data_IF_911285912640
#
_entry.id   IF_911285912640
#
_cell.length_a   1.000
_cell.length_b   1.000
_cell.length_c   1.000
_cell.angle_alpha   90.00
_cell.angle_beta   90.00
_cell.angle_gamma   90.00
#
_symmetry.space_group_name_H-M   'P 1'
#
loop_
_entity.id
_entity.type
_entity.pdbx_description
1 polymer ?
#
# COMPACT_ATOMS: atom_id res chain seq x y z
N UNK A 1 -5.03 23.88 -10.85
CA UNK A 1 -4.96 22.73 -9.66
C UNK A 1 -4.69 21.76 -10.33
N UNK A 2 -3.67 20.91 -10.23
CA UNK A 2 -3.69 19.35 -10.02
C UNK A 2 -4.14 18.54 -9.42
N UNK A 3 -4.90 17.05 -10.14
CA UNK A 3 -5.68 16.13 -9.70
C UNK A 3 -5.27 15.51 -9.61
N UNK A 4 -5.85 14.51 -8.54
CA UNK A 4 -5.02 13.02 -7.93
C UNK A 4 -5.74 11.74 -8.18
N UNK A 5 -5.92 11.09 -9.12
CA UNK A 5 -6.58 10.05 -8.98
C UNK A 5 -6.25 9.01 -7.97
N UNK A 6 -6.61 8.36 -7.03
CA UNK A 6 -6.78 7.46 -5.80
C UNK A 6 -7.79 6.36 -6.39
N UNK A 7 -6.69 4.87 -6.91
CA UNK A 7 -7.83 3.94 -6.44
C UNK A 7 -7.70 3.20 -5.19
N UNK A 8 -8.61 3.14 -4.15
CA UNK A 8 -8.26 2.55 -2.77
C UNK A 8 -9.61 2.67 -2.32
N UNK A 9 -9.95 1.81 -1.22
CA UNK A 9 -11.50 1.68 -0.68
C UNK A 9 -12.02 2.46 0.20
N UNK A 10 -13.58 2.88 -0.37
CA UNK A 10 -13.97 4.02 -0.12
C UNK A 10 -13.65 4.87 1.59
N UNK A 11 -13.61 3.86 2.33
CA UNK A 11 -13.20 4.41 3.96
C UNK A 11 -11.81 5.14 4.53
N UNK A 12 -11.20 5.31 3.02
CA UNK A 12 -9.81 6.09 3.53
C UNK A 12 -9.99 6.99 2.98
N UNK A 13 -10.89 7.85 2.03
CA UNK A 13 -11.15 8.53 1.08
C UNK A 13 -11.17 10.10 1.71
N UNK A 14 -12.10 9.87 3.20
CA UNK A 14 -11.93 11.27 3.61
C UNK A 14 -10.99 11.93 4.41
N UNK A 15 -9.14 10.96 4.81
CA UNK A 15 -8.60 11.99 5.11
C UNK A 15 -7.79 12.02 3.81
N UNK A 16 -7.39 11.20 2.95
CA UNK A 16 -7.20 12.09 2.18
C UNK A 16 -7.27 12.99 1.16
N UNK A 17 -8.60 12.89 0.76
CA UNK A 17 -8.94 14.27 0.75
C UNK A 17 -9.27 15.73 1.15
N UNK A 18 -9.39 15.54 2.53
CA UNK A 18 -9.01 16.53 3.28
C UNK A 18 -7.49 16.86 3.48
N UNK A 19 -6.19 16.13 3.60
CA UNK A 19 -5.09 16.41 3.42
C UNK A 19 -4.51 16.44 1.89
N UNK A 20 -4.97 16.06 0.79
CA UNK A 20 -4.81 16.81 -0.22
C UNK A 20 -5.31 18.26 -0.69
N UNK A 21 -6.31 18.15 0.00
CA UNK A 21 -7.39 20.10 -0.67
C UNK A 21 -6.22 21.02 0.65
N UNK A 22 -5.98 20.41 1.35
CA UNK A 22 -4.86 21.20 2.34
C UNK A 22 -3.45 21.51 1.38
N UNK A 23 -3.43 21.28 0.48
CA UNK A 23 -2.15 21.75 -0.38
C UNK A 23 -2.85 22.07 -1.66
N UNK A 24 -3.61 22.25 -1.71
CA UNK A 24 -4.51 22.53 -3.43
C UNK A 24 -4.45 21.70 -4.29
N UNK A 25 -4.76 20.42 -4.16
CA UNK A 25 -4.30 19.08 -4.87
C UNK A 25 -5.90 18.57 -4.99
N UNK A 26 -6.51 18.42 -6.13
CA UNK A 26 -7.78 17.73 -6.11
C UNK A 26 -7.77 16.70 -6.21
N UNK A 27 -9.07 15.70 -5.79
CA UNK A 27 -8.54 14.39 -5.16
C UNK A 27 -9.80 13.54 -6.34
N UNK A 28 -9.62 12.84 -6.38
CA UNK A 28 -10.65 11.67 -7.02
C UNK A 28 -10.59 10.39 -6.75
N UNK A 29 -11.82 9.76 -6.32
CA UNK A 29 -11.58 8.78 -5.88
C UNK A 29 -12.44 7.44 -6.76
N UNK A 30 -11.88 6.11 -7.01
CA UNK A 30 -12.44 5.33 -6.94
C UNK A 30 -12.52 4.00 -5.96
N UNK A 31 -13.90 3.58 -6.16
CA UNK A 31 -13.93 1.77 -5.16
C UNK A 31 -15.00 1.40 -5.89
N UNK A 32 -14.94 0.07 -6.59
CA UNK A 32 -16.08 -0.22 -7.32
C UNK A 32 -14.60 -1.99 -7.76
N UNK A 33 -16.00 -2.93 -6.90
CA UNK A 33 -15.41 -3.93 -6.99
C UNK A 33 -15.81 -4.89 -8.45
N UNK A 34 -16.43 -4.65 -9.18
CA UNK A 34 -16.88 -4.59 -10.79
C UNK A 34 -16.42 -3.61 -11.72
N UNK A 35 -15.35 -2.67 -11.88
CA UNK A 35 -15.12 -1.62 -12.66
C UNK A 35 -15.48 -1.98 -13.99
N UNK A 36 -15.90 -0.86 -14.84
CA UNK A 36 -16.05 -0.36 -16.03
C UNK A 36 -14.86 -0.27 -16.85
N UNK A 37 -14.52 -0.34 -18.28
CA UNK A 37 -13.26 0.07 -18.42
C UNK A 37 -13.22 1.71 -19.08
N UNK A 38 -14.00 1.99 -19.39
CA UNK A 38 -14.25 3.49 -20.37
C UNK A 38 -14.39 4.37 -18.68
N UNK A 39 -15.17 3.74 -17.33
CA UNK A 39 -14.76 5.06 -16.54
C UNK A 39 -13.68 4.98 -15.96
N UNK A 40 -13.18 4.12 -15.82
CA UNK A 40 -11.39 4.59 -15.32
C UNK A 40 -10.47 4.87 -16.27
N UNK A 41 -11.00 4.62 -17.87
CA UNK A 41 -10.15 5.78 -18.78
C UNK A 41 -10.52 6.99 -18.53
N UNK A 42 -11.97 7.54 -18.50
CA UNK A 42 -12.62 9.11 -17.89
C UNK A 42 -11.50 9.46 -16.83
N UNK A 43 -11.79 8.84 -15.70
CA UNK A 43 -10.76 9.22 -14.45
C UNK A 43 -9.61 9.20 -14.76
N UNK A 44 -9.02 9.02 -15.60
CA UNK A 44 -7.34 8.99 -15.66
C UNK A 44 -7.42 9.81 -16.32
N UNK A 45 -7.94 10.28 -17.56
CA UNK A 45 -7.65 11.46 -18.72
C UNK A 45 -8.59 13.03 -17.71
N UNK A 46 -9.08 12.62 -16.79
CA UNK A 46 -9.48 13.95 -15.60
C UNK A 46 -8.17 14.01 -15.11
N UNK A 47 -7.20 12.94 -14.50
CA UNK A 47 -6.19 13.36 -13.52
C UNK A 47 -5.26 13.39 -14.05
N UNK A 48 -4.00 14.43 -13.54
CA UNK A 48 -2.65 14.30 -13.58
C UNK A 48 -1.64 13.37 -13.19
N UNK A 49 -2.08 12.72 -12.25
CA UNK A 49 -1.43 11.86 -11.66
C UNK A 49 -2.30 10.60 -10.67
N UNK A 50 -2.48 9.49 -11.18
CA UNK A 50 -2.74 8.29 -10.63
C UNK A 50 -1.97 7.10 -9.89
N UNK A 51 -2.53 7.10 -8.49
CA UNK A 51 -2.54 6.30 -7.84
C UNK A 51 -3.37 5.21 -7.43
N UNK A 52 -2.43 4.27 -7.16
CA UNK A 52 -3.32 2.61 -6.85
C UNK A 52 -2.88 2.08 -5.82
N UNK A 53 -3.60 1.58 -4.64
CA UNK A 53 -3.48 1.16 -3.51
C UNK A 53 -3.49 -0.81 -4.20
N UNK A 54 -2.63 -1.44 -4.18
CA UNK A 54 -2.18 -2.54 -4.10
C UNK A 54 -2.88 -3.63 -3.25
N UNK A 55 -4.07 -3.18 -2.54
CA UNK A 55 -4.73 -4.33 -1.41
C UNK A 55 -6.34 -3.90 -1.63
N UNK A 56 -7.01 -5.10 -1.64
CA UNK A 56 -8.64 -5.09 -1.33
C UNK A 56 -8.85 -3.66 -2.69
N UNK A 57 -8.31 -4.07 -3.71
CA UNK A 57 -8.43 -3.04 -5.17
C UNK A 57 -9.10 -3.86 -6.27
N UNK A 58 -9.74 -4.36 -6.99
CA UNK A 58 -10.51 -4.81 -8.11
C UNK A 58 -8.66 -4.89 -8.58
N UNK A 59 -8.65 -6.62 -9.17
CA UNK A 59 -7.61 -6.56 -10.02
C UNK A 59 -7.58 -5.81 -11.55
N UNK A 60 -9.32 -5.94 -12.10
CA UNK A 60 -9.32 -5.23 -13.04
C UNK A 60 -8.88 -3.92 -13.41
N UNK A 61 -9.31 -3.25 -12.12
CA UNK A 61 -9.11 -1.58 -11.95
C UNK A 61 -7.47 -1.31 -12.08
N UNK A 62 -6.84 -2.48 -11.20
CA UNK A 62 -5.34 -1.75 -11.60
C UNK A 62 -5.24 -1.57 -12.90
N UNK A 63 -5.45 -3.19 -13.66
CA UNK A 63 -5.06 -3.52 -15.72
C UNK A 63 -5.65 -2.36 -15.89
N UNK A 64 -6.87 -1.52 -15.53
CA UNK A 64 -7.18 -0.72 -16.69
C UNK A 64 -6.67 0.44 -16.06
N UNK A 65 -6.17 0.57 -15.36
CA UNK A 65 -5.64 2.62 -14.97
C UNK A 65 -4.32 2.37 -15.45
N UNK A 66 -3.53 1.09 -15.42
CA UNK A 66 -2.01 1.21 -16.01
C UNK A 66 -2.21 0.85 -17.60
N UNK A 67 -2.98 0.52 -18.28
CA UNK A 67 -3.51 0.61 -19.58
C UNK A 67 -4.08 1.84 -20.09
N UNK A 68 -4.88 2.46 -19.47
CA UNK A 68 -5.02 3.59 -19.55
C UNK A 68 -4.02 4.94 -19.34
N UNK A 69 -3.30 5.11 -18.25
CA UNK A 69 -1.97 5.98 -17.95
C UNK A 69 -0.94 5.67 -18.91
N UNK A 70 -1.10 4.58 -19.26
CA UNK A 70 -0.18 3.97 -20.40
C UNK A 70 0.08 5.01 -21.88
N UNK A 71 -1.63 4.76 -21.73
CA UNK A 71 -1.86 5.37 -23.14
C UNK A 71 -2.01 7.09 -23.50
N UNK A 72 -1.99 7.67 -22.21
CA UNK A 72 -2.30 8.47 -22.16
C UNK A 72 -0.74 9.76 -21.34
N UNK A 73 0.03 8.89 -21.29
CA UNK A 73 1.71 9.25 -20.58
C UNK A 73 1.20 9.98 -19.72
N UNK A 74 0.27 9.58 -18.62
CA UNK A 74 -0.06 9.99 -17.50
C UNK A 74 1.08 9.33 -16.04
N UNK A 75 1.49 9.64 -15.35
CA UNK A 75 2.04 9.03 -14.51
C UNK A 75 1.42 8.27 -13.51
N UNK A 76 1.81 7.32 -13.25
CA UNK A 76 1.13 6.07 -12.22
C UNK A 76 2.33 5.49 -11.12
N UNK A 77 1.50 5.28 -10.05
CA UNK A 77 2.40 4.85 -9.34
C UNK A 77 1.22 3.86 -8.16
N UNK A 78 2.36 2.28 -8.03
CA UNK A 78 1.33 1.09 -7.40
C UNK A 78 1.95 1.13 -6.38
N UNK A 79 0.88 0.91 -4.98
CA UNK A 79 2.00 0.97 -3.66
C UNK A 79 0.84 0.38 -2.87
N UNK A 80 1.50 -0.22 -1.82
CA UNK A 80 1.14 -1.45 -0.85
C UNK A 80 0.64 0.05 0.26
N UNK A 81 0.05 -0.08 1.33
CA UNK A 81 -0.79 1.40 1.82
C UNK A 81 0.19 2.65 2.09
N UNK A 82 -0.45 3.65 2.16
CA UNK A 82 0.01 4.61 1.60
C UNK A 82 -0.89 5.64 2.52
N UNK A 83 -0.58 6.78 2.85
CA UNK A 83 -1.08 7.94 2.99
C UNK A 83 -0.66 9.18 2.61
N UNK A 84 -1.20 10.61 2.96
CA UNK A 84 -1.42 11.61 2.20
C UNK A 84 0.23 12.08 2.18
N UNK A 85 0.66 11.82 2.88
CA UNK A 85 2.39 12.08 2.78
C UNK A 85 2.76 11.22 1.62
N UNK A 86 2.94 10.53 1.34
CA UNK A 86 3.15 9.71 0.39
C UNK A 86 3.21 9.49 -1.22
N UNK A 87 2.12 10.44 -0.94
CA UNK A 87 1.13 10.76 -2.40
C UNK A 87 2.01 12.06 -2.58
N UNK A 88 2.25 12.60 -1.99
CA UNK A 88 2.22 14.25 -2.01
C UNK A 88 4.08 14.06 -2.55
N UNK A 89 4.77 13.24 -1.50
CA UNK A 89 6.18 12.77 -2.05
C UNK A 89 6.32 12.47 -3.18
N UNK A 90 5.45 11.82 -3.98
CA UNK A 90 5.29 11.04 -5.24
C UNK A 90 5.11 11.94 -6.16
N UNK A 91 4.03 13.07 -5.82
CA UNK A 91 3.37 14.15 -6.67
C UNK A 91 4.51 14.87 -7.36
N UNK A 92 6.00 15.38 -5.92
CA UNK A 92 6.66 16.08 -6.05
C UNK A 92 7.33 15.41 -6.71
N UNK A 93 8.04 13.94 -6.63
CA UNK A 93 8.91 13.46 -7.84
C UNK A 93 8.29 13.54 -9.34
N UNK A 94 6.82 13.48 -9.41
CA UNK A 94 6.34 13.56 -10.71
C UNK A 94 6.30 14.78 -11.73
N UNK A 95 6.39 16.21 -10.33
CA UNK A 95 6.07 17.25 -11.06
C UNK A 95 7.13 18.37 -9.82
N UNK A 96 8.21 17.82 -10.25
CA UNK A 96 9.54 18.86 -9.40
C UNK A 96 9.25 20.28 -9.74
N UNK A 97 8.39 21.23 -10.53
CA UNK A 97 7.92 22.25 -11.02
C UNK A 97 7.25 22.90 -9.90
N UNK A 98 6.05 22.32 -9.51
CA UNK A 98 4.89 21.81 -8.57
C UNK A 98 4.82 22.62 -6.85
N UNK A 99 5.39 24.33 -7.28
CA UNK A 99 4.98 25.13 -5.97
C UNK A 99 3.90 24.39 -4.80
N UNK A 100 4.14 22.99 -3.98
CA UNK A 100 2.86 22.93 -3.00
C UNK A 100 3.10 23.97 -2.16
N UNK A 101 1.87 24.45 -1.70
CA UNK A 101 1.75 25.21 -0.33
C UNK A 101 2.09 24.67 1.24
N UNK A 102 2.90 24.91 1.95
CA UNK A 102 3.85 24.56 2.55
C UNK A 102 2.90 24.52 3.64
N UNK A 103 1.52 25.08 3.86
CA UNK A 103 0.48 25.15 4.96
C UNK A 103 0.02 23.99 4.94
N UNK A 104 0.32 23.23 6.07
CA UNK A 104 -0.43 22.40 6.71
C UNK A 104 0.25 20.90 6.87
N UNK A 105 1.15 20.69 6.60
CA UNK A 105 1.30 19.23 7.41
C UNK A 105 1.70 19.84 9.15
N UNK A 106 0.53 20.30 9.65
CA UNK A 106 0.79 19.94 10.93
C UNK A 106 0.15 18.46 11.46
N UNK A 107 1.39 17.59 11.94
CA UNK A 107 0.60 16.15 12.33
C UNK A 107 -0.97 16.12 13.58
N UNK A 108 -2.11 15.88 12.83
CA UNK A 108 -2.85 15.86 13.87
C UNK A 108 -2.69 14.84 14.63
N UNK A 109 -1.83 15.56 15.78
CA UNK A 109 -2.24 14.72 17.04
C UNK A 109 -3.56 14.76 17.20
N UNK A 110 -3.56 12.66 17.15
CA UNK A 110 -4.03 12.12 17.67
C UNK A 110 -4.61 12.53 19.31
N UNK A 111 -5.81 13.23 19.75
CA UNK A 111 -6.64 13.37 20.77
C UNK A 111 -6.60 11.84 21.52
N UNK A 112 -6.04 10.90 21.60
CA UNK A 112 -6.23 10.00 22.82
C UNK A 112 -6.60 11.02 23.97
N UNK A 113 -8.28 10.60 23.77
CA UNK A 113 -8.52 10.18 25.58
C UNK A 113 -7.99 10.39 26.49
N UNK A 114 -7.90 10.64 27.39
CA UNK A 114 -6.85 10.66 28.49
C UNK A 114 -7.77 8.95 29.02
N UNK A 115 -7.23 8.22 29.39
CA UNK A 115 -7.23 7.64 30.96
C UNK A 115 -6.22 7.36 31.24
N UNK A 116 -5.75 7.47 32.47
CA UNK A 116 -4.84 8.02 33.48
C UNK A 116 -4.36 6.28 33.76
N UNK A 117 -3.27 6.10 33.83
CA UNK A 117 -2.33 5.16 34.37
C UNK A 117 -0.83 5.17 34.80
N UNK A 118 -0.50 5.82 35.76
CA UNK A 118 0.78 6.28 36.27
C UNK A 118 2.19 5.67 35.58
N UNK A 119 2.89 6.42 34.97
CA UNK A 119 4.77 5.93 34.48
C UNK A 119 5.30 5.70 36.12
N UNK A 120 5.92 5.01 36.33
CA UNK A 120 7.37 5.12 36.82
C UNK A 120 8.13 4.85 36.25
N UNK A 121 8.87 5.94 35.77
CA UNK A 121 10.32 5.91 35.35
C UNK A 121 11.13 4.99 36.55
N UNK A 122 12.22 4.26 35.16
CA UNK A 122 13.30 4.45 35.63
C UNK A 122 14.18 5.09 34.37
N UNK A 123 15.60 5.79 33.94
CA UNK A 123 16.83 5.90 33.96
C UNK A 123 17.42 4.99 32.55
N UNK A 124 17.91 5.77 31.35
CA UNK A 124 18.96 5.36 30.72
C UNK A 124 20.11 4.59 31.24
N UNK A 125 20.33 3.61 30.71
CA UNK A 125 21.29 2.63 30.56
C UNK A 125 21.59 2.20 29.45
N UNK A 126 23.02 2.40 29.05
CA UNK A 126 23.81 1.94 27.72
C UNK A 126 23.56 0.53 27.23
N UNK A 127 22.93 -0.26 26.64
CA UNK A 127 22.80 -1.52 25.96
C UNK A 127 23.67 -1.92 24.99
N UNK A 128 25.16 -2.19 25.18
CA UNK A 128 26.10 -3.15 24.15
C UNK A 128 25.02 -5.04 24.90
N UNK A 129 24.42 -5.20 24.01
CA UNK A 129 24.48 -6.72 24.80
C UNK A 129 23.39 -7.80 23.89
N UNK A 130 23.97 -8.84 23.22
CA UNK A 130 23.57 -9.82 22.39
C UNK A 130 22.02 -9.61 22.58
N UNK A 131 21.39 -9.91 20.85
CA UNK A 131 19.93 -10.45 20.71
C UNK A 131 20.07 -12.13 21.60
N UNK A 132 18.81 -12.04 22.56
CA UNK A 132 18.29 -13.58 22.58
C UNK A 132 16.96 -13.66 22.14
N UNK A 133 17.00 -15.07 21.76
CA UNK A 133 16.23 -15.69 20.55
C UNK A 133 15.37 -16.49 22.20
N UNK A 134 14.23 -16.37 22.08
CA UNK A 134 12.89 -17.06 23.11
C UNK A 134 13.36 -18.14 22.83
N UNK A 135 13.73 -18.98 24.47
CA UNK A 135 13.57 -20.50 24.16
C UNK A 135 12.60 -21.12 24.31
N UNK A 136 12.50 -21.82 23.33
CA UNK A 136 11.69 -23.02 23.14
C UNK A 136 10.37 -23.13 23.51
N UNK A 137 9.42 -23.21 22.41
CA UNK A 137 8.52 -23.52 22.60
C UNK A 137 8.27 -24.80 22.03
N UNK A 138 7.87 -25.60 22.54
CA UNK A 138 7.43 -27.19 22.37
C UNK A 138 6.71 -27.12 21.06
N UNK A 139 7.25 -27.07 19.75
CA UNK A 139 7.19 -27.70 18.48
C UNK A 139 6.99 -29.59 18.22
N UNK A 140 5.85 -30.30 19.31
CA UNK A 140 6.23 -31.95 19.38
C UNK A 140 5.08 -31.83 18.72
N UNK A 141 4.37 -31.27 17.94
CA UNK A 141 3.07 -31.56 16.96
C UNK A 141 3.18 -31.74 15.50
N UNK A 142 4.80 -31.00 15.08
CA UNK A 142 4.64 -30.58 14.10
C UNK A 142 5.52 -32.16 13.47
N UNK A 143 6.31 -31.94 14.28
CA UNK A 143 7.58 -33.32 13.83
C UNK A 143 7.30 -34.59 14.08
N UNK A 144 5.97 -34.94 14.46
CA UNK A 144 5.11 -36.00 14.33
C UNK A 144 4.43 -36.52 12.92
N UNK A 145 4.09 -35.15 12.73
CA UNK A 145 3.11 -35.13 11.29
C UNK A 145 4.52 -36.07 10.29
N UNK A 146 5.22 -35.12 10.30
CA UNK A 146 6.61 -35.10 9.11
C UNK A 146 6.84 -36.81 9.26
N UNK A 147 7.04 -37.02 10.49
CA UNK A 147 7.96 -38.30 10.52
C UNK A 147 7.85 -39.19 9.28
N UNK A 148 6.92 -39.58 8.91
CA UNK A 148 6.57 -40.74 7.29
C UNK A 148 6.43 -39.86 6.59
N UNK A 149 6.37 -38.88 6.45
CA UNK A 149 6.66 -38.03 4.76
C UNK A 149 7.92 -38.35 4.13
N UNK A 150 8.61 -39.62 3.72
CA UNK A 150 9.75 -39.62 2.48
C UNK A 150 8.97 -39.03 1.47
N UNK A 151 9.76 -37.83 1.14
CA UNK A 151 10.25 -37.51 -0.23
C UNK A 151 10.96 -38.16 -1.34
N UNK A 152 9.97 -39.06 -2.04
CA UNK A 152 10.29 -40.09 -2.77
C UNK A 152 10.91 -38.80 -3.74
N UNK A 153 12.13 -38.09 -4.28
CA UNK A 153 12.92 -37.62 -5.43
C UNK A 153 12.56 -38.97 -6.40
N UNK A 154 11.11 -38.73 -6.95
CA UNK A 154 10.86 -39.37 -8.50
C UNK A 154 11.10 -38.18 -9.20
N UNK A 155 12.62 -38.11 -9.67
CA UNK A 155 13.08 -38.07 -11.25
C UNK A 155 11.86 -37.66 -12.07
N UNK A 156 11.06 -36.79 -12.42
CA UNK A 156 10.02 -36.35 -13.47
C UNK A 156 10.40 -36.40 -14.69
N UNK A 157 10.48 -37.67 -15.06
CA UNK A 157 10.76 -38.15 -16.69
C UNK A 157 10.00 -37.37 -17.54
N UNK A 158 10.30 -35.79 -17.62
CA UNK A 158 9.47 -35.13 -18.86
C UNK A 158 9.25 -35.65 -20.52
N UNK A 159 10.51 -36.51 -20.58
CA UNK A 159 10.56 -37.15 -21.80
C UNK A 159 9.51 -38.21 -22.53
N UNK A 160 8.50 -38.90 -21.11
CA UNK A 160 7.57 -39.60 -20.97
C UNK A 160 5.94 -38.43 -20.83
N UNK A 161 6.19 -37.50 -20.87
CA UNK A 161 4.54 -36.74 -20.21
C UNK A 161 4.29 -36.48 -21.78
N UNK A 162 5.14 -36.25 -23.04
CA UNK A 162 4.96 -35.95 -24.48
C UNK A 162 5.80 -37.04 -25.19
N UNK A 163 4.76 -38.01 -25.63
CA UNK A 163 4.49 -38.59 -25.94
C UNK A 163 2.76 -38.49 -27.16
N UNK A 164 2.49 -38.66 -28.29
CA UNK A 164 1.19 -38.42 -28.90
C UNK A 164 0.16 -39.47 -28.39
#
# INVERSE_FOLDING_TARGET
MKTVLVICESGYWHDLREGLAAVEIGFLGFDKKKPKRSEIDQLVAQADFVMIRNLNVAHASVRFAKEAAKASDTPFWIGSNFGVEKIIEKLRFAFPEMKLAEKAMKPKVSKKKSSQQKLSEPTIRDFKGNYQLPKKAKNLALKTALKDFKVTEEEVDFAKMFKP
#
